data_IF_933868661333
#
_entry.id   IF_933868661333
#
_cell.length_a   1.000
_cell.length_b   1.000
_cell.length_c   1.000
_cell.angle_alpha   90.00
_cell.angle_beta   90.00
_cell.angle_gamma   90.00
#
_symmetry.space_group_name_H-M   'P 1'
#
loop_
_entity.id
_entity.type
_entity.pdbx_description
1 polymer ?
#
# COMPACT_ATOMS: atom_id res chain seq x y z
N UNK A 1 -84.71 14.96 4.67
CA UNK A 1 -83.03 15.35 4.19
C UNK A 1 -82.69 14.84 5.58
N UNK A 2 -81.59 14.53 5.93
CA UNK A 2 -80.29 13.81 6.13
C UNK A 2 -79.25 14.09 5.36
N UNK A 3 -78.46 14.86 6.15
CA UNK A 3 -76.96 15.50 5.63
C UNK A 3 -76.35 14.53 6.12
N UNK A 4 -75.59 13.87 4.62
CA UNK A 4 -74.34 12.58 5.28
C UNK A 4 -73.12 13.36 5.12
N UNK A 5 -72.29 13.47 6.24
CA UNK A 5 -71.28 14.32 6.18
C UNK A 5 -70.10 13.18 5.78
N UNK A 6 -69.24 14.28 5.19
CA UNK A 6 -68.16 13.13 4.39
C UNK A 6 -66.51 12.93 5.51
N UNK A 7 -66.11 11.77 5.23
CA UNK A 7 -65.20 11.98 6.29
C UNK A 7 -64.04 10.95 5.20
N UNK A 8 -62.91 12.01 5.07
CA UNK A 8 -61.64 11.53 3.91
C UNK A 8 -60.92 11.06 5.08
N UNK A 9 -60.34 9.98 5.04
CA UNK A 9 -59.06 9.55 5.75
C UNK A 9 -57.68 9.53 5.14
N UNK A 10 -56.78 11.02 5.38
CA UNK A 10 -55.59 11.40 5.39
C UNK A 10 -54.92 10.36 6.01
N UNK A 11 -54.31 8.92 4.61
CA UNK A 11 -53.05 8.02 4.97
C UNK A 11 -51.96 8.92 4.82
N UNK A 12 -50.90 9.11 6.01
CA UNK A 12 -49.61 9.59 6.10
C UNK A 12 -48.91 8.76 6.07
N UNK A 13 -48.18 8.29 4.49
CA UNK A 13 -47.16 7.69 4.17
C UNK A 13 -45.99 7.93 4.69
N UNK A 14 -45.27 7.17 6.00
CA UNK A 14 -44.10 7.62 6.11
C UNK A 14 -42.86 7.18 5.31
N UNK A 15 -41.97 7.71 4.59
CA UNK A 15 -40.65 7.45 3.38
C UNK A 15 -39.84 7.13 4.75
N UNK A 16 -39.45 5.91 5.21
CA UNK A 16 -38.11 5.99 5.72
C UNK A 16 -37.03 5.68 4.58
N UNK A 17 -36.06 6.98 4.11
CA UNK A 17 -35.05 7.17 3.44
C UNK A 17 -33.67 6.58 4.23
N UNK A 18 -33.78 5.10 3.90
CA UNK A 18 -32.15 4.58 4.04
C UNK A 18 -31.18 5.20 3.73
N UNK A 19 -30.16 6.04 4.07
CA UNK A 19 -28.65 6.44 3.36
C UNK A 19 -28.20 5.49 3.86
N UNK A 20 -27.83 4.53 2.90
CA UNK A 20 -26.82 4.27 2.98
C UNK A 20 -25.50 4.92 2.43
N UNK A 21 -24.77 5.18 3.89
CA UNK A 21 -23.37 5.92 3.64
C UNK A 21 -22.18 5.09 3.10
N UNK A 22 -21.50 5.27 2.10
CA UNK A 22 -20.73 4.36 1.17
C UNK A 22 -19.56 4.68 2.05
N UNK A 23 -19.22 4.12 2.80
CA UNK A 23 -17.71 3.92 2.81
C UNK A 23 -16.75 3.72 2.18
N UNK A 24 -16.31 5.49 2.66
CA UNK A 24 -15.26 5.60 1.39
C UNK A 24 -13.81 4.90 2.18
N UNK A 25 -13.64 3.83 2.06
CA UNK A 25 -11.93 3.58 2.47
C UNK A 25 -10.86 4.04 1.81
N UNK A 26 -9.93 4.97 2.48
CA UNK A 26 -9.33 5.35 1.88
C UNK A 26 -8.46 4.82 0.66
N UNK A 27 -8.00 5.17 -0.27
CA UNK A 27 -6.90 4.51 -1.43
C UNK A 27 -5.68 4.57 -0.61
N UNK A 28 -5.01 3.05 -0.81
CA UNK A 28 -3.58 3.45 0.53
C UNK A 28 -2.23 3.98 -0.41
N UNK A 29 -2.24 5.37 -0.03
CA UNK A 29 -0.81 5.67 0.01
C UNK A 29 0.06 5.93 0.11
N UNK A 30 1.08 5.67 -1.01
CA UNK A 30 2.77 5.68 -0.54
C UNK A 30 2.69 6.89 0.25
N UNK A 31 3.81 6.94 1.41
CA UNK A 31 4.23 7.55 1.88
C UNK A 31 5.64 7.15 2.51
N UNK A 32 6.67 8.41 2.99
CA UNK A 32 8.29 8.19 2.94
C UNK A 32 8.27 7.21 4.37
N UNK A 33 9.26 6.21 4.37
CA UNK A 33 9.58 5.40 4.88
C UNK A 33 10.69 5.51 6.09
N UNK A 34 10.66 5.74 7.31
CA UNK A 34 11.63 6.40 7.87
C UNK A 34 12.74 5.48 9.34
N UNK A 35 11.84 4.02 9.02
CA UNK A 35 12.73 3.53 9.54
C UNK A 35 13.89 2.17 8.86
N UNK A 36 15.20 2.87 8.97
CA UNK A 36 16.52 3.18 8.76
C UNK A 36 16.76 1.52 8.57
N UNK A 37 16.99 1.11 9.62
CA UNK A 37 17.08 -0.49 9.96
C UNK A 37 16.56 -1.67 9.25
N UNK A 38 15.59 -1.02 9.32
CA UNK A 38 14.50 -2.16 8.72
C UNK A 38 14.79 -1.89 6.96
N UNK A 39 14.79 -0.72 6.58
CA UNK A 39 15.00 -0.06 5.03
C UNK A 39 16.25 -0.71 4.88
N UNK A 40 17.26 -0.41 5.03
CA UNK A 40 18.57 -1.28 5.15
C UNK A 40 18.65 -2.86 4.43
N UNK A 41 18.00 -3.61 5.82
CA UNK A 41 17.96 -4.72 6.04
C UNK A 41 16.83 -5.21 4.83
N UNK A 42 15.44 -4.70 4.51
CA UNK A 42 15.23 -5.02 3.20
C UNK A 42 15.80 -4.62 2.01
N UNK A 43 16.82 -3.81 1.22
CA UNK A 43 17.45 -3.42 0.56
C UNK A 43 18.60 -4.70 0.62
N UNK A 44 19.30 -4.71 1.22
CA UNK A 44 20.05 -6.11 1.51
C UNK A 44 19.72 -7.28 0.69
N UNK A 45 18.55 -7.65 1.54
CA UNK A 45 17.74 -8.54 1.29
C UNK A 45 17.30 -9.10 -0.56
N UNK A 46 17.21 -7.85 -0.60
CA UNK A 46 16.59 -7.91 -2.51
C UNK A 46 17.50 -7.70 -3.02
N UNK A 47 18.86 -7.28 -2.51
CA UNK A 47 19.96 -7.25 -3.75
C UNK A 47 20.64 -8.63 -3.47
N UNK A 48 20.29 -9.59 -2.78
CA UNK A 48 20.49 -11.20 -2.27
C UNK A 48 19.65 -12.27 -3.12
N UNK A 49 18.16 -11.52 -2.79
CA UNK A 49 17.72 -12.15 -4.14
C UNK A 49 18.07 -12.19 -5.43
N UNK A 50 18.41 -10.96 -6.10
CA UNK A 50 19.23 -11.07 -7.28
C UNK A 50 19.86 -12.30 -7.64
N UNK A 51 20.75 -12.43 -7.13
CA UNK A 51 21.76 -13.99 -7.04
C UNK A 51 23.25 -12.90 -7.91
N UNK A 52 23.01 -11.52 -7.86
CA UNK A 52 23.82 -11.46 -9.24
C UNK A 52 25.60 -10.86 -8.25
N UNK A 53 25.33 -11.07 -7.39
CA UNK A 53 26.43 -10.66 -5.96
C UNK A 53 26.54 -8.92 -5.98
N UNK A 54 25.36 -8.52 -5.93
CA UNK A 54 25.25 -6.61 -5.50
C UNK A 54 25.71 -6.55 -4.36
N UNK A 55 26.42 -5.65 -4.08
CA UNK A 55 26.57 -5.12 -2.72
C UNK A 55 25.96 -3.63 -2.41
N UNK A 56 25.28 -3.69 -1.30
CA UNK A 56 24.80 -2.34 -0.96
C UNK A 56 25.80 -1.33 -1.08
N UNK A 57 25.42 0.00 -1.24
CA UNK A 57 26.20 0.76 -0.73
C UNK A 57 25.34 2.33 0.00
N UNK A 58 24.20 2.38 -0.50
CA UNK A 58 23.53 3.24 0.18
C UNK A 58 22.00 3.44 -0.16
N UNK A 59 21.02 3.65 0.84
CA UNK A 59 19.98 3.87 0.26
C UNK A 59 19.13 4.74 0.15
N UNK A 60 18.90 5.27 -0.87
CA UNK A 60 18.86 6.75 -1.48
C UNK A 60 17.56 7.78 -0.64
N UNK A 61 16.11 6.49 -1.17
CA UNK A 61 14.75 6.83 -0.56
C UNK A 61 13.89 5.61 -0.46
N UNK A 62 13.27 5.77 0.31
CA UNK A 62 12.28 4.49 0.53
C UNK A 62 10.61 4.97 1.02
N UNK A 63 10.02 4.57 -0.09
CA UNK A 63 8.59 4.60 0.15
C UNK A 63 7.52 2.96 0.67
N UNK A 64 6.74 3.13 1.67
CA UNK A 64 5.58 2.24 2.19
C UNK A 64 4.31 2.68 1.51
N UNK A 65 3.62 1.25 1.40
CA UNK A 65 2.53 1.64 0.87
C UNK A 65 1.33 0.20 1.69
N UNK A 66 0.88 0.22 2.45
CA UNK A 66 0.13 -0.63 3.12
C UNK A 66 -0.92 -1.25 2.22
N UNK A 67 -1.13 -2.43 2.21
CA UNK A 67 -2.37 -3.02 1.29
C UNK A 67 -3.55 -3.30 1.26
N UNK A 68 -3.81 -2.93 2.49
CA UNK A 68 -5.33 -2.91 3.72
C UNK A 68 -5.13 -4.21 3.97
N UNK A 69 -4.48 -5.36 3.72
CA UNK A 69 -4.46 -6.60 4.04
C UNK A 69 -3.02 -7.32 5.04
N UNK A 70 -3.02 -8.04 5.16
CA UNK A 70 -1.34 -8.44 5.62
C UNK A 70 0.12 -7.80 5.98
N UNK A 71 -0.07 -7.49 4.75
CA UNK A 71 1.25 -6.99 4.52
C UNK A 71 1.91 -5.87 3.68
N UNK A 72 3.21 -5.19 3.69
CA UNK A 72 3.05 -4.07 3.60
C UNK A 72 4.57 -3.56 2.18
N UNK A 73 4.34 -2.98 1.12
CA UNK A 73 4.87 -2.74 0.31
C UNK A 73 6.22 -1.78 0.08
N UNK A 74 7.26 -2.19 0.11
CA UNK A 74 7.96 -1.00 0.22
C UNK A 74 9.08 -0.84 -1.11
N UNK A 75 9.05 0.17 -1.47
CA UNK A 75 9.73 0.65 -2.85
C UNK A 75 10.82 1.43 -2.54
N UNK A 76 12.03 1.03 -2.81
CA UNK A 76 13.64 1.55 -1.92
C UNK A 76 14.22 1.87 -3.37
N UNK A 77 14.77 2.76 -3.38
CA UNK A 77 15.81 3.28 -3.74
C UNK A 77 17.00 3.39 -3.69
N UNK A 78 18.41 2.31 -4.33
CA UNK A 78 19.23 2.31 -3.36
C UNK A 78 20.63 2.53 -4.60
N UNK A 79 21.90 2.70 -4.54
CA UNK A 79 23.37 2.38 -4.66
C UNK A 79 23.70 0.86 -4.56
N UNK A 80 24.06 0.40 -5.26
CA UNK A 80 24.95 -1.42 -5.13
C UNK A 80 26.20 -1.16 -6.11
N UNK A 81 27.04 -1.88 -5.59
CA UNK A 81 27.90 -2.45 -6.31
C UNK A 81 28.22 -3.95 -7.53
N UNK A 82 28.27 -3.93 -8.49
CA UNK A 82 28.31 -4.95 -8.88
C UNK A 82 30.05 -5.74 -8.56
N UNK A 83 30.61 -7.12 -9.07
CA UNK A 83 30.96 -7.99 -8.40
C UNK A 83 32.53 -7.28 -8.88
N UNK A 84 32.71 -5.98 -10.09
CA UNK A 84 33.94 -5.83 -10.58
C UNK A 84 34.19 -4.15 -10.57
N UNK A 85 33.28 -3.89 -9.05
CA UNK A 85 33.61 -2.69 -8.51
C UNK A 85 32.38 -1.39 -9.27
N UNK A 86 32.12 -1.89 -9.93
CA UNK A 86 30.82 -0.88 -11.03
C UNK A 86 29.70 -0.71 -10.17
N UNK A 87 29.42 0.62 -9.82
CA UNK A 87 28.12 1.25 -9.27
C UNK A 87 26.96 1.33 -10.27
N UNK A 88 25.58 1.28 -9.88
CA UNK A 88 24.27 1.15 -10.20
C UNK A 88 23.56 1.85 -9.19
N UNK A 89 22.51 2.44 -10.10
CA UNK A 89 21.20 3.06 -9.28
C UNK A 89 20.02 1.72 -9.28
N UNK A 90 19.14 1.84 -8.72
CA UNK A 90 18.27 0.71 -9.03
C UNK A 90 17.12 1.00 -8.01
N UNK A 91 15.73 0.69 -8.61
CA UNK A 91 14.89 0.77 -7.54
C UNK A 91 14.22 -0.83 -7.56
N UNK A 92 13.88 -1.16 -6.26
CA UNK A 92 13.02 -2.43 -5.77
C UNK A 92 11.86 -2.01 -5.09
N UNK A 93 10.90 -3.01 -5.52
CA UNK A 93 9.64 -3.58 -4.60
C UNK A 93 9.75 -4.74 -3.84
N UNK A 94 9.56 -4.19 -2.41
CA UNK A 94 10.04 -5.42 -1.75
C UNK A 94 8.15 -5.62 -1.08
N UNK A 95 7.45 -7.06 -1.25
CA UNK A 95 6.36 -6.64 0.09
C UNK A 95 6.78 -7.35 0.82
N UNK A 96 6.29 -7.23 2.22
CA UNK A 96 6.81 -8.05 3.57
C UNK A 96 5.48 -8.03 4.18
N UNK A 97 5.32 -9.53 4.67
CA UNK A 97 3.91 -9.55 5.42
C UNK A 97 4.22 -9.35 7.06
N UNK A 98 3.36 -8.57 7.65
CA UNK A 98 3.83 -7.66 8.97
C UNK A 98 4.20 -8.77 10.05
N UNK A 99 3.20 -9.69 9.92
CA UNK A 99 3.16 -10.76 11.24
C UNK A 99 3.58 -12.07 10.93
N UNK A 100 4.54 -12.63 9.50
CA UNK A 100 5.44 -13.63 9.60
C UNK A 100 6.54 -13.60 8.90
N UNK A 101 6.79 -11.79 8.57
CA UNK A 101 8.39 -11.66 7.66
C UNK A 101 8.66 -12.08 6.52
N UNK A 102 7.56 -13.21 6.09
CA UNK A 102 7.82 -13.86 4.73
C UNK A 102 7.76 -12.54 3.48
N UNK A 103 9.16 -12.24 3.15
CA UNK A 103 9.01 -11.57 2.36
C UNK A 103 9.11 -11.88 0.25
N UNK A 104 9.01 -11.26 -0.50
CA UNK A 104 8.44 -11.26 -2.18
C UNK A 104 8.99 -10.22 -2.55
N UNK A 105 9.86 -10.19 -3.70
CA UNK A 105 10.70 -9.32 -4.15
C UNK A 105 9.92 -9.47 -5.22
N UNK A 106 8.94 -8.18 -5.68
CA UNK A 106 8.01 -8.09 -6.46
C UNK A 106 8.91 -7.01 -8.02
N UNK A 107 9.61 -6.57 -7.70
CA UNK A 107 10.41 -5.51 -8.56
C UNK A 107 11.85 -5.66 -8.15
N UNK A 108 12.99 -5.46 -9.33
CA UNK A 108 14.24 -5.35 -9.36
C UNK A 108 14.23 -4.41 -10.81
N UNK A 109 15.03 -3.25 -11.03
CA UNK A 109 15.28 -2.59 -11.85
C UNK A 109 16.56 -1.43 -11.89
N UNK A 110 17.20 -0.82 -12.93
CA UNK A 110 17.90 0.35 -12.88
C UNK A 110 16.82 1.26 -12.49
N UNK A 111 17.10 2.08 -12.06
CA UNK A 111 16.64 3.25 -11.05
C UNK A 111 16.31 4.31 -12.68
N UNK A 112 15.09 4.81 -13.01
CA UNK A 112 14.58 6.15 -13.70
C UNK A 112 14.83 7.70 -13.43
#
# INVERSE_FOLDING_TARGET
MRMRTTSLLLATGVIVAVICAAVVTPTPRWKSSDDDLKIEELAKWALAEMKQGLQLINVLRCEEQDQGGPGIIYRIMLDALNRTGGMGHFTTDVYEEAATKVRTLLYFGIAR
#
